data_IF_023512012272
#
_entry.id   IF_023512012272
#
_cell.length_a   1.000
_cell.length_b   1.000
_cell.length_c   1.000
_cell.angle_alpha   90.00
_cell.angle_beta   90.00
_cell.angle_gamma   90.00
#
_symmetry.space_group_name_H-M   'P 1'
#
loop_
_entity.id
_entity.type
_entity.pdbx_description
1 polymer ?
#
# COMPACT_ATOMS: atom_id res chain seq x y z
N UNK A 1 26.19 23.92 5.40
CA UNK A 1 25.40 23.87 6.46
C UNK A 1 25.00 22.64 7.29
N UNK A 2 24.99 22.55 8.40
CA UNK A 2 24.87 21.01 8.75
C UNK A 2 23.63 19.81 8.03
N UNK A 3 24.35 18.77 8.51
CA UNK A 3 23.54 17.41 7.84
C UNK A 3 22.77 16.95 9.11
N UNK A 4 22.02 16.39 8.94
CA UNK A 4 20.91 14.91 9.75
C UNK A 4 20.25 13.95 9.25
N UNK A 5 20.47 12.88 10.00
CA UNK A 5 19.99 11.69 9.46
C UNK A 5 18.50 11.44 9.79
N UNK A 6 17.57 11.67 8.88
CA UNK A 6 16.21 11.55 9.38
C UNK A 6 15.58 10.48 8.99
N UNK A 7 14.68 9.73 9.70
CA UNK A 7 13.43 9.03 9.19
C UNK A 7 12.33 9.64 7.72
N UNK A 8 11.71 9.69 7.15
CA UNK A 8 10.67 10.30 6.58
C UNK A 8 9.03 8.77 6.32
N UNK A 9 8.56 9.13 7.22
CA UNK A 9 7.14 8.15 6.54
C UNK A 9 6.43 9.35 5.67
N UNK A 10 6.09 8.07 4.43
CA UNK A 10 5.49 8.76 3.48
C UNK A 10 4.62 7.49 2.54
N UNK A 11 3.40 8.13 1.97
CA UNK A 11 2.09 7.45 1.61
C UNK A 11 2.58 8.14 0.18
N UNK A 12 1.81 6.65 -0.66
CA UNK A 12 1.40 6.93 -2.58
C UNK A 12 0.74 5.97 -2.83
N UNK A 13 -0.39 6.75 -4.06
CA UNK A 13 -0.81 6.09 -4.34
C UNK A 13 0.02 5.13 -5.98
N UNK A 14 -0.28 3.92 -5.77
CA UNK A 14 1.10 3.11 -6.88
C UNK A 14 0.84 2.86 -8.40
N UNK A 15 -0.90 2.76 -8.70
CA UNK A 15 -1.07 2.58 -9.93
C UNK A 15 -0.43 3.15 -10.55
N UNK A 16 0.06 4.64 -10.89
CA UNK A 16 1.03 5.24 -11.68
C UNK A 16 2.22 5.22 -11.83
N UNK A 17 2.79 4.33 -10.96
CA UNK A 17 4.67 4.03 -11.12
C UNK A 17 4.43 2.29 -11.10
N UNK A 18 6.07 2.41 -11.89
CA UNK A 18 6.43 0.86 -11.76
C UNK A 18 6.69 0.91 -10.72
N UNK A 19 7.07 0.65 -9.68
CA UNK A 19 6.88 0.27 -8.62
C UNK A 19 7.70 1.30 -7.55
N UNK A 20 8.26 1.15 -6.45
CA UNK A 20 8.69 1.51 -5.57
C UNK A 20 10.63 1.82 -6.28
N UNK A 21 11.04 0.86 -6.17
CA UNK A 21 12.46 1.27 -7.04
C UNK A 21 13.13 1.86 -7.93
N UNK A 22 14.28 2.66 -8.01
CA UNK A 22 14.30 3.16 -9.18
C UNK A 22 14.69 2.24 -10.41
N UNK A 23 14.43 2.20 -11.17
CA UNK A 23 14.17 1.35 -12.48
C UNK A 23 14.77 1.37 -14.01
N UNK A 24 15.15 1.25 -14.96
CA UNK A 24 15.44 1.61 -16.52
C UNK A 24 14.33 2.25 -17.35
N UNK A 25 13.12 1.84 -16.64
CA UNK A 25 11.95 1.96 -17.46
C UNK A 25 10.56 2.33 -16.65
N UNK A 26 9.83 3.73 -16.88
CA UNK A 26 9.02 4.00 -16.31
C UNK A 26 8.97 4.89 -15.14
N UNK A 27 8.04 5.35 -15.00
CA UNK A 27 8.49 6.55 -13.70
C UNK A 27 8.38 5.72 -12.25
N UNK A 28 9.19 5.77 -11.08
CA UNK A 28 8.90 5.21 -10.10
C UNK A 28 8.81 5.80 -8.96
N UNK A 29 8.14 5.55 -7.42
CA UNK A 29 8.09 6.52 -6.50
C UNK A 29 9.36 7.06 -5.96
N UNK A 30 10.48 6.05 -6.22
CA UNK A 30 11.82 6.14 -5.56
C UNK A 30 12.49 7.49 -6.13
N UNK A 31 12.24 7.69 -7.65
CA UNK A 31 13.00 8.52 -8.26
C UNK A 31 11.95 9.78 -8.19
N UNK A 32 10.35 9.99 -8.12
CA UNK A 32 10.22 11.55 -8.02
C UNK A 32 10.62 11.87 -6.66
N UNK A 33 10.66 10.97 -5.37
CA UNK A 33 11.11 11.45 -4.05
C UNK A 33 12.87 11.65 -4.33
N UNK A 34 13.56 11.13 -4.61
CA UNK A 34 15.15 11.98 -4.94
C UNK A 34 14.93 13.10 -5.58
N UNK A 35 14.02 13.44 -6.58
CA UNK A 35 13.53 14.50 -7.57
C UNK A 35 13.49 15.63 -6.69
N UNK A 36 12.80 15.32 -5.91
CA UNK A 36 12.34 16.14 -4.64
C UNK A 36 13.05 16.94 -3.74
N UNK A 37 13.82 15.71 -3.20
CA UNK A 37 15.25 15.98 -2.06
C UNK A 37 16.30 16.80 -2.90
N UNK A 38 16.12 16.56 -4.01
CA UNK A 38 17.55 17.79 -5.10
C UNK A 38 16.42 18.72 -5.14
N UNK A 39 15.76 19.26 -5.79
CA UNK A 39 15.29 20.12 -6.10
C UNK A 39 15.19 21.33 -4.35
N UNK A 40 14.78 20.56 -3.54
CA UNK A 40 14.51 21.18 -2.17
C UNK A 40 15.67 21.56 -1.67
N UNK A 41 16.89 21.24 -2.10
CA UNK A 41 18.44 21.32 -1.92
C UNK A 41 18.32 20.60 -0.62
N UNK A 42 17.78 19.68 -0.34
CA UNK A 42 18.35 18.87 1.43
C UNK A 42 19.46 17.56 1.05
N UNK A 43 19.79 17.22 -0.15
CA UNK A 43 20.79 16.64 -0.91
C UNK A 43 21.61 17.26 -1.66
N UNK A 44 23.02 16.89 -1.40
CA UNK A 44 23.89 17.07 -2.28
C UNK A 44 23.78 16.03 -3.66
N UNK A 45 24.03 15.30 -3.50
CA UNK A 45 23.47 14.06 -4.54
C UNK A 45 23.04 13.06 -4.06
N UNK A 46 22.35 11.86 -5.01
CA UNK A 46 21.61 10.88 -4.61
C UNK A 46 22.49 9.53 -3.86
N UNK A 47 24.45 9.42 -4.28
CA UNK A 47 25.05 8.56 -3.46
C UNK A 47 25.59 8.84 -2.40
N UNK A 48 25.53 9.89 -1.91
CA UNK A 48 26.15 10.45 -0.56
C UNK A 48 25.25 10.13 0.64
N UNK A 49 23.89 10.35 0.23
CA UNK A 49 22.86 10.91 1.38
C UNK A 49 22.47 9.47 1.79
N UNK A 50 23.32 8.42 2.20
CA UNK A 50 23.27 6.68 2.51
C UNK A 50 21.05 6.43 2.73
N UNK A 51 20.68 6.65 1.57
CA UNK A 51 19.23 6.84 1.58
C UNK A 51 19.24 4.62 1.87
N UNK A 52 18.34 4.48 2.68
CA UNK A 52 17.54 3.57 3.14
C UNK A 52 16.05 2.99 2.88
N UNK A 53 15.50 2.54 2.45
CA UNK A 53 14.52 2.13 2.58
C UNK A 53 13.48 0.83 3.05
N UNK A 54 12.27 0.82 3.70
CA UNK A 54 12.01 0.19 4.65
C UNK A 54 11.45 -1.84 3.71
N UNK A 55 10.93 -1.46 2.63
CA UNK A 55 10.88 -2.56 2.01
C UNK A 55 10.20 -1.95 0.35
N UNK A 56 10.57 -3.28 -0.62
CA UNK A 56 9.95 -2.13 -1.91
C UNK A 56 8.49 -3.00 -2.17
N UNK A 57 8.40 -2.29 -2.81
CA UNK A 57 6.75 -2.26 -3.48
C UNK A 57 7.01 -2.41 -5.09
N UNK A 58 5.81 -3.86 -5.38
CA UNK A 58 5.75 -3.85 -6.76
C UNK A 58 5.23 -2.86 -7.59
N UNK A 59 5.27 -2.49 -8.91
CA UNK A 59 4.35 -1.90 -9.86
C UNK A 59 2.96 -2.51 -9.74
N UNK A 60 2.26 -1.16 -9.49
CA UNK A 60 0.79 -0.97 -8.89
C UNK A 60 0.25 -0.59 -7.89
N UNK A 61 1.62 -1.81 -6.17
CA UNK A 61 1.46 -1.55 -4.91
C UNK A 61 0.92 -0.37 -4.28
N UNK A 62 0.12 -0.13 -3.88
CA UNK A 62 0.54 1.44 -3.22
C UNK A 62 0.64 1.28 -1.49
N UNK A 63 1.43 2.17 -0.58
CA UNK A 63 1.54 2.57 0.47
C UNK A 63 1.10 3.59 0.97
N UNK A 64 0.72 3.39 2.64
CA UNK A 64 0.30 4.75 3.45
C UNK A 64 1.16 4.84 4.64
N UNK A 65 1.89 3.85 4.90
CA UNK A 65 3.29 4.52 5.90
C UNK A 65 4.41 3.76 5.52
N UNK A 66 4.90 4.04 4.05
CA UNK A 66 6.33 3.15 4.08
C UNK A 66 7.35 4.39 4.69
N UNK A 67 8.66 3.89 4.88
CA UNK A 67 9.81 4.94 5.70
C UNK A 67 11.33 4.66 4.58
N UNK A 68 12.01 5.88 4.75
CA UNK A 68 13.03 5.62 4.19
C UNK A 68 13.68 6.44 5.05
N UNK A 69 15.48 6.35 5.05
CA UNK A 69 15.77 7.34 6.17
C UNK A 69 16.84 7.68 4.92
N UNK A 70 17.41 8.67 5.39
CA UNK A 70 18.85 9.40 4.71
C UNK A 70 19.09 10.24 5.14
N UNK A 71 20.58 11.02 4.55
CA UNK A 71 21.36 12.10 5.55
C UNK A 71 20.56 13.22 5.05
N UNK A 72 20.33 14.43 4.99
CA UNK A 72 19.39 15.64 4.38
C UNK A 72 19.89 16.76 5.11
N UNK A 73 20.11 18.03 4.68
CA UNK A 73 20.51 19.14 4.90
C UNK A 73 19.86 19.74 6.30
N UNK A 74 20.41 20.43 7.30
CA UNK A 74 19.50 20.66 8.71
C UNK A 74 19.53 21.95 8.95
N UNK A 75 18.63 22.87 9.46
CA UNK A 75 19.18 24.25 9.97
C UNK A 75 19.56 24.30 11.30
N UNK A 76 19.58 23.26 12.13
CA UNK A 76 20.30 22.95 13.35
C UNK A 76 21.65 22.42 13.68
N UNK A 77 21.93 23.25 14.47
CA UNK A 77 23.77 22.52 15.10
C UNK A 77 23.75 21.55 15.85
N UNK A 78 22.69 20.82 16.77
CA UNK A 78 23.16 20.30 17.49
C UNK A 78 21.58 19.33 17.85
N UNK A 79 21.79 18.46 18.67
CA UNK A 79 20.57 16.82 18.27
C UNK A 79 20.64 16.34 17.80
N UNK A 80 19.78 15.00 17.85
CA UNK A 80 19.84 13.34 17.67
C UNK A 80 19.74 13.55 16.30
N UNK A 81 20.96 12.42 15.50
CA UNK A 81 21.02 12.20 14.24
C UNK A 81 21.86 13.79 13.61
N UNK A 82 21.97 14.91 14.18
CA UNK A 82 23.20 15.78 13.51
C UNK A 82 24.57 14.65 13.54
N UNK A 83 25.24 15.30 11.70
CA UNK A 83 26.03 14.97 11.73
C UNK A 83 27.03 16.15 11.56
N UNK A 84 28.38 16.12 12.20
CA UNK A 84 29.55 16.82 12.16
C UNK A 84 30.39 16.63 10.95
N UNK A 85 29.96 17.51 10.03
CA UNK A 85 30.71 17.59 9.07
C UNK A 85 31.81 18.62 9.73
N UNK A 86 33.24 18.39 10.10
CA UNK A 86 33.89 19.44 10.30
C UNK A 86 34.62 20.81 9.37
N UNK A 87 33.81 20.64 8.05
CA UNK A 87 34.13 21.52 7.11
C UNK A 87 33.57 22.29 6.79
N UNK A 88 32.20 23.24 7.48
CA UNK A 88 31.82 24.52 7.43
C UNK A 88 32.49 25.45 8.54
N UNK A 89 32.93 26.20 8.59
CA UNK A 89 33.87 26.89 9.58
C UNK A 89 32.17 28.09 10.25
N UNK A 90 32.11 27.93 11.20
CA UNK A 90 31.22 28.40 11.86
C UNK A 90 31.11 29.75 12.09
N UNK A 91 31.92 30.69 11.79
CA UNK A 91 32.28 32.08 12.26
C UNK A 91 31.76 32.88 11.19
N UNK A 92 31.15 32.69 10.30
CA UNK A 92 29.77 33.82 9.30
C UNK A 92 29.00 33.49 8.75
N UNK A 93 28.03 32.62 9.96
CA UNK A 93 26.24 32.77 10.01
C UNK A 93 26.00 33.48 10.95
N UNK A 94 25.01 34.43 10.04
CA UNK A 94 24.07 35.49 11.10
C UNK A 94 22.78 34.42 11.65
N UNK A 95 22.99 34.09 12.76
CA UNK A 95 21.27 33.77 13.93
C UNK A 95 21.47 32.02 13.15
N UNK A 96 21.65 31.11 14.01
CA UNK A 96 21.64 29.92 13.49
C UNK A 96 19.90 29.59 14.26
N UNK A 97 19.07 29.19 13.15
CA UNK A 97 17.63 29.03 13.50
C UNK A 97 17.38 27.96 14.58
N UNK A 98 16.78 28.24 15.89
CA UNK A 98 16.16 27.05 16.87
C UNK A 98 15.44 26.28 16.22
N UNK A 99 14.94 26.59 14.76
CA UNK A 99 14.14 25.66 14.75
C UNK A 99 14.18 24.92 13.43
N UNK A 100 14.09 23.56 13.50
CA UNK A 100 14.06 22.93 12.25
C UNK A 100 13.29 23.16 10.75
N UNK A 101 14.09 22.76 9.58
CA UNK A 101 13.40 23.09 8.39
C UNK A 101 11.77 22.25 8.38
N UNK A 102 10.61 22.72 7.72
CA UNK A 102 9.14 22.58 7.60
C UNK A 102 9.53 20.99 6.70
N UNK A 103 10.27 20.08 6.90
CA UNK A 103 10.58 18.88 6.07
C UNK A 103 9.51 18.58 4.81
N UNK A 104 8.25 18.20 5.82
CA UNK A 104 6.98 17.68 5.13
C UNK A 104 6.42 18.74 4.30
N UNK A 105 6.03 19.68 4.76
CA UNK A 105 5.49 21.03 3.97
C UNK A 105 6.21 21.40 2.32
N UNK A 106 8.15 21.59 2.65
CA UNK A 106 8.80 22.21 1.73
C UNK A 106 8.58 20.51 0.70
N UNK A 107 9.21 19.20 1.12
CA UNK A 107 9.04 18.22 0.26
C UNK A 107 7.16 17.84 -0.40
N UNK A 108 6.11 18.35 0.09
CA UNK A 108 4.98 18.37 -0.74
C UNK A 108 4.76 19.12 -1.38
N UNK A 109 5.49 20.21 -1.22
CA UNK A 109 5.40 21.44 -2.62
C UNK A 109 5.90 21.01 -4.07
N UNK A 110 7.15 19.91 -3.90
CA UNK A 110 7.02 19.38 -4.98
C UNK A 110 7.14 17.95 -5.91
N UNK A 111 6.69 17.11 -4.46
CA UNK A 111 5.67 15.77 -4.82
C UNK A 111 4.95 16.13 -5.54
N UNK A 112 4.54 15.19 -6.61
CA UNK A 112 3.23 15.02 -7.59
C UNK A 112 1.97 14.46 -6.62
N UNK A 113 0.68 14.74 -6.77
CA UNK A 113 -0.38 14.55 -5.76
C UNK A 113 0.17 13.65 -5.28
N UNK A 114 0.44 12.17 -5.63
CA UNK A 114 0.08 11.09 -5.24
C UNK A 114 1.20 10.53 -4.74
N UNK A 115 1.60 11.33 -4.25
CA UNK A 115 2.80 10.87 -2.97
C UNK A 115 3.32 12.25 -2.16
N UNK A 116 3.19 11.56 -0.94
CA UNK A 116 2.61 12.34 0.42
C UNK A 116 4.15 12.32 1.18
N UNK A 117 4.82 13.07 1.62
CA UNK A 117 5.38 12.87 3.20
C UNK A 117 4.44 13.42 4.02
N UNK A 118 4.32 12.28 5.34
CA UNK A 118 3.44 12.54 6.28
C UNK A 118 3.90 13.32 7.05
N UNK A 119 5.43 12.53 8.07
CA UNK A 119 5.75 13.03 8.85
C UNK A 119 7.48 12.82 8.66
N UNK A 120 8.22 12.95 9.82
CA UNK A 120 9.66 12.75 9.90
C UNK A 120 10.20 12.40 11.07
N UNK A 121 11.62 12.34 11.40
CA UNK A 121 12.22 11.70 12.65
C UNK A 121 13.23 11.94 12.60
N UNK A 122 13.86 12.90 13.05
CA UNK A 122 15.62 12.82 13.57
C UNK A 122 16.24 11.19 14.68
N UNK A 123 16.94 10.62 13.50
CA UNK A 123 17.44 8.94 14.30
C UNK A 123 18.65 8.69 14.65
N UNK A 124 18.95 8.31 15.19
CA UNK A 124 20.60 8.01 15.49
C UNK A 124 21.45 7.68 14.14
N UNK A 125 22.79 7.77 14.09
CA UNK A 125 23.84 7.51 12.89
C UNK A 125 23.96 6.45 12.60
N UNK A 126 22.87 5.13 12.77
CA UNK A 126 23.53 3.79 12.38
C UNK A 126 21.94 3.56 12.10
N UNK A 127 21.10 4.14 12.13
CA UNK A 127 19.66 4.15 11.73
C UNK A 127 19.35 3.95 10.50
N UNK A 128 18.30 2.58 10.02
CA UNK A 128 18.28 2.33 8.38
C UNK A 128 16.82 1.97 8.62
N UNK A 129 16.12 2.69 7.55
CA UNK A 129 14.59 1.98 7.76
C UNK A 129 14.40 0.61 7.19
N UNK A 130 15.67 -0.34 6.86
CA UNK A 130 15.75 -1.67 6.33
C UNK A 130 16.15 -2.45 7.59
N UNK A 131 17.11 -2.36 7.56
CA UNK A 131 18.75 -2.97 8.46
C UNK A 131 19.62 -1.95 9.56
N UNK A 132 19.22 -2.10 10.32
CA UNK A 132 19.89 -1.58 11.67
C UNK A 132 20.94 -2.75 12.38
N UNK A 133 21.89 -2.66 12.39
CA UNK A 133 22.21 -3.43 13.40
C UNK A 133 22.38 -3.21 15.22
N UNK A 134 21.46 -3.77 16.11
CA UNK A 134 21.75 -3.42 17.18
C UNK A 134 22.65 -4.58 17.27
N UNK A 135 23.54 -3.74 18.52
CA UNK A 135 24.90 -4.64 18.83
C UNK A 135 24.03 -4.94 20.36
N UNK A 136 23.12 -5.54 20.79
CA UNK A 136 22.58 -6.35 21.95
C UNK A 136 22.70 -7.53 22.02
N UNK A 137 23.72 -8.75 22.54
CA UNK A 137 24.03 -10.03 23.01
C UNK A 137 24.44 -10.54 21.72
N UNK A 138 25.16 -9.79 20.97
CA UNK A 138 25.68 -11.12 19.79
C UNK A 138 24.89 -11.17 18.46
N UNK A 139 23.80 -10.71 18.35
CA UNK A 139 22.64 -10.95 17.66
C UNK A 139 21.53 -10.14 16.54
N UNK A 140 22.51 -10.18 15.50
CA UNK A 140 21.76 -9.47 14.60
C UNK A 140 20.11 -9.12 14.42
N UNK A 141 19.21 -8.03 14.86
CA UNK A 141 18.24 -7.46 14.91
C UNK A 141 18.06 -6.71 13.51
N UNK A 142 16.68 -6.54 13.05
CA UNK A 142 16.46 -5.75 12.18
C UNK A 142 15.63 -4.68 12.66
N UNK A 143 15.93 -3.30 12.17
CA UNK A 143 15.20 -2.12 12.36
C UNK A 143 13.52 -2.34 12.09
N UNK A 144 13.24 -2.95 10.99
CA UNK A 144 12.01 -2.86 10.62
C UNK A 144 11.43 -4.81 11.52
N UNK A 145 10.98 -3.88 12.52
CA UNK A 145 10.55 -5.68 13.03
C UNK A 145 9.18 -6.21 12.40
N UNK A 146 8.61 -5.64 11.91
CA UNK A 146 7.27 -5.90 10.88
C UNK A 146 6.59 -4.74 10.20
N UNK A 147 6.14 -5.50 9.17
CA UNK A 147 5.41 -4.97 8.09
C UNK A 147 4.57 -5.40 7.88
N UNK A 148 2.88 -4.32 7.40
CA UNK A 148 1.79 -4.82 7.53
C UNK A 148 0.83 -4.57 6.09
N UNK A 149 0.60 -5.60 6.01
CA UNK A 149 -0.15 -5.50 4.40
C UNK A 149 -1.62 -5.70 4.07
N UNK A 150 -2.56 -5.07 3.78
CA UNK A 150 -3.74 -4.88 3.46
C UNK A 150 -3.86 -5.41 1.83
N UNK A 151 -4.65 -6.18 1.58
CA UNK A 151 -5.19 -6.30 -0.05
C UNK A 151 -6.86 -6.64 0.45
N UNK A 152 -7.66 -5.71 -0.90
CA UNK A 152 -9.01 -5.07 -1.04
C UNK A 152 -9.08 -6.60 -2.18
N UNK A 153 -9.97 -7.12 -2.42
CA UNK A 153 -10.90 -7.70 -3.38
C UNK A 153 -12.70 -8.08 -2.87
N UNK A 154 -13.79 -7.70 -3.85
CA UNK A 154 -14.77 -7.98 -4.12
C UNK A 154 -15.39 -9.69 -3.01
N UNK A 155 -16.15 -9.41 -2.07
CA UNK A 155 -16.58 -11.03 -1.57
C UNK A 155 -17.32 -12.05 -2.04
N UNK A 156 -17.75 -11.31 -3.28
CA UNK A 156 -19.22 -12.69 -4.21
C UNK A 156 -18.25 -13.31 -4.27
N UNK A 157 -19.24 -14.24 -4.42
CA UNK A 157 -18.61 -15.96 -4.56
C UNK A 157 -17.67 -16.19 -4.25
N UNK A 158 -16.98 -16.05 -2.70
CA UNK A 158 -15.97 -16.14 -1.76
C UNK A 158 -16.80 -16.72 -0.49
N UNK A 159 -16.05 -18.12 0.09
CA UNK A 159 -16.40 -18.40 1.67
C UNK A 159 -15.49 -17.96 2.69
N UNK A 160 -15.77 -16.76 3.01
CA UNK A 160 -15.01 -16.12 3.71
C UNK A 160 -14.48 -17.06 5.07
N UNK A 161 -15.01 -18.02 5.52
CA UNK A 161 -14.92 -18.61 6.66
C UNK A 161 -14.08 -19.49 6.60
N UNK A 162 -13.56 -20.10 4.82
CA UNK A 162 -12.81 -20.94 4.54
C UNK A 162 -11.40 -19.82 4.05
N UNK A 163 -11.57 -19.03 3.89
CA UNK A 163 -10.80 -17.91 3.48
C UNK A 163 -10.24 -17.80 5.00
N UNK A 164 -10.48 -17.50 5.97
CA UNK A 164 -10.33 -17.18 7.12
C UNK A 164 -9.39 -18.68 7.98
N UNK A 165 -10.04 -19.31 7.69
CA UNK A 165 -9.63 -20.98 7.94
C UNK A 165 -8.43 -20.98 7.04
N UNK A 166 -7.79 -21.11 6.19
CA UNK A 166 -6.48 -21.51 5.35
C UNK A 166 -5.96 -20.64 5.20
N UNK A 167 -6.09 -19.22 5.81
CA UNK A 167 -5.30 -17.86 6.31
C UNK A 167 -5.01 -18.07 7.68
N UNK A 168 -5.05 -19.24 8.45
CA UNK A 168 -4.72 -18.96 9.89
C UNK A 168 -3.62 -20.09 9.79
N UNK A 169 -3.55 -20.95 9.03
CA UNK A 169 -2.63 -22.11 9.03
C UNK A 169 -1.05 -21.58 8.48
N UNK A 170 -1.32 -20.20 7.91
CA UNK A 170 -0.10 -19.43 7.11
C UNK A 170 0.65 -18.72 8.60
N UNK A 171 0.53 -18.71 10.16
CA UNK A 171 0.72 -18.14 11.05
C UNK A 171 2.32 -18.80 11.62
N UNK A 172 3.00 -17.82 11.80
CA UNK A 172 4.41 -19.13 12.79
C UNK A 172 5.94 -18.89 11.31
N UNK A 173 6.89 -19.38 11.94
CA UNK A 173 7.84 -19.33 10.48
C UNK A 173 8.09 -20.98 9.83
N UNK A 174 8.04 -20.34 8.76
CA UNK A 174 8.08 -21.54 7.79
C UNK A 174 8.87 -21.43 6.72
N UNK A 175 9.07 -21.95 5.64
CA UNK A 175 9.45 -21.88 4.30
C UNK A 175 8.61 -21.60 3.34
N UNK A 176 8.56 -19.92 2.89
CA UNK A 176 7.49 -19.78 2.22
C UNK A 176 7.99 -20.10 0.60
N UNK A 177 8.42 -20.77 0.22
CA UNK A 177 9.28 -20.81 -1.35
C UNK A 177 7.55 -21.32 -2.40
N UNK A 178 6.70 -21.95 -1.78
CA UNK A 178 5.87 -22.48 -2.66
C UNK A 178 4.86 -21.27 -2.66
N UNK A 179 4.87 -20.20 -1.71
CA UNK A 179 4.12 -18.95 -1.87
C UNK A 179 4.74 -17.31 -1.89
N UNK A 180 5.78 -17.77 -3.03
CA UNK A 180 6.68 -16.89 -3.55
C UNK A 180 6.60 -16.60 -5.62
N UNK A 181 7.15 -15.75 -5.81
CA UNK A 181 7.98 -15.76 -6.90
C UNK A 181 9.59 -16.22 -6.51
N UNK A 182 10.28 -16.41 -7.59
CA UNK A 182 11.43 -17.32 -7.72
C UNK A 182 12.07 -15.66 -8.87
N UNK A 183 12.88 -15.00 -8.71
CA UNK A 183 13.62 -14.59 -9.20
C UNK A 183 15.24 -14.41 -9.41
N UNK A 184 15.79 -14.92 -10.88
CA UNK A 184 16.39 -16.29 -10.28
C UNK A 184 17.72 -14.70 -11.03
N UNK A 185 17.40 -13.72 -10.82
CA UNK A 185 18.69 -12.58 -11.42
C UNK A 185 19.09 -12.08 -9.76
N UNK A 186 19.00 -12.72 -8.65
CA UNK A 186 19.19 -12.28 -7.00
C UNK A 186 19.71 -13.71 -6.90
N UNK A 187 20.74 -13.81 -5.83
CA UNK A 187 21.17 -14.73 -4.87
C UNK A 187 20.08 -15.36 -4.42
N UNK A 188 19.45 -16.88 -4.34
CA UNK A 188 18.48 -17.30 -3.70
C UNK A 188 18.40 -16.78 -2.32
N UNK A 189 17.34 -16.42 -1.64
CA UNK A 189 17.20 -15.76 -1.00
C UNK A 189 16.85 -16.80 0.11
N UNK A 190 16.67 -16.56 1.43
CA UNK A 190 16.55 -17.75 2.31
C UNK A 190 14.91 -17.49 2.66
N UNK A 191 14.22 -18.55 2.38
CA UNK A 191 12.57 -18.79 2.08
C UNK A 191 11.55 -19.02 3.55
N UNK A 192 12.57 -18.91 4.49
CA UNK A 192 11.96 -18.86 5.92
C UNK A 192 11.85 -17.49 6.34
N UNK A 193 10.37 -17.58 6.89
CA UNK A 193 9.36 -15.99 6.98
C UNK A 193 8.72 -16.30 7.92
N UNK A 194 8.50 -15.33 8.84
CA UNK A 194 7.50 -15.53 9.98
C UNK A 194 6.30 -14.40 9.60
N UNK A 195 5.07 -14.89 9.35
CA UNK A 195 3.78 -13.93 9.91
C UNK A 195 3.23 -13.95 10.80
N UNK A 196 3.08 -12.61 11.35
CA UNK A 196 2.53 -12.70 12.74
C UNK A 196 1.06 -12.86 12.85
N UNK A 197 0.05 -12.69 11.93
CA UNK A 197 -1.09 -12.73 11.81
C UNK A 197 -1.64 -12.43 10.30
N UNK A 198 -2.28 -12.99 10.00
CA UNK A 198 -3.23 -13.24 8.73
C UNK A 198 -4.83 -12.92 9.45
N UNK A 199 -5.67 -12.17 8.74
CA UNK A 199 -6.96 -11.60 9.34
C UNK A 199 -7.37 -11.50 7.99
N UNK A 200 -8.81 -12.12 7.69
CA UNK A 200 -9.50 -12.07 6.42
C UNK A 200 -11.02 -11.73 7.27
N UNK A 201 -11.38 -10.45 6.86
CA UNK A 201 -12.65 -9.67 7.18
C UNK A 201 -13.31 -9.40 5.63
N UNK A 202 -14.64 -9.24 6.58
CA UNK A 202 -15.51 -8.23 5.91
C UNK A 202 -15.83 -6.67 5.84
N UNK A 203 -15.50 -6.23 5.04
CA UNK A 203 -15.69 -4.26 5.28
C UNK A 203 -17.48 -4.18 5.66
N UNK A 204 -17.67 -3.93 7.04
CA UNK A 204 -18.58 -3.67 7.40
C UNK A 204 -19.64 -2.98 7.01
N UNK A 205 -20.89 -3.01 6.67
CA UNK A 205 -22.55 -2.09 6.79
C UNK A 205 -23.42 -2.40 5.57
N UNK A 206 -23.23 -3.41 5.63
CA UNK A 206 -25.09 -3.67 5.26
C UNK A 206 -25.48 -5.40 5.16
N UNK A 207 -26.07 -6.05 5.27
CA UNK A 207 -27.41 -7.15 6.08
C UNK A 207 -27.05 -8.20 4.50
N UNK A 208 -26.30 -7.98 3.60
CA UNK A 208 -26.66 -8.88 2.52
C UNK A 208 -25.20 -8.63 1.83
N UNK A 209 -24.31 -9.40 1.17
CA UNK A 209 -23.18 -9.69 0.11
C UNK A 209 -23.59 -9.02 -0.85
N UNK A 210 -23.78 -8.15 -0.79
CA UNK A 210 -23.27 -7.34 -2.63
C UNK A 210 -22.60 -7.36 -2.79
N UNK A 211 -21.98 -7.32 -4.33
CA UNK A 211 -20.52 -7.29 -5.17
C UNK A 211 -19.91 -6.06 -5.17
N UNK A 212 -20.54 -5.38 -4.49
CA UNK A 212 -19.41 -4.59 -4.00
C UNK A 212 -18.73 -4.24 -2.87
N UNK A 213 -19.57 -5.02 -1.66
CA UNK A 213 -18.86 -5.47 -0.62
C UNK A 213 -17.62 -6.42 -0.90
N UNK A 214 -16.77 -5.31 0.07
CA UNK A 214 -15.22 -5.74 -0.29
C UNK A 214 -15.08 -6.49 1.02
N UNK A 215 -14.18 -7.53 1.09
CA UNK A 215 -12.98 -7.87 1.31
C UNK A 215 -11.67 -7.54 1.94
N UNK A 216 -11.27 -7.76 3.08
CA UNK A 216 -9.86 -6.83 3.56
C UNK A 216 -9.24 -8.51 4.22
N UNK A 217 -7.71 -8.53 3.15
CA UNK A 217 -7.16 -9.55 4.28
C UNK A 217 -5.96 -8.83 4.35
N UNK A 218 -5.76 -8.49 5.58
CA UNK A 218 -4.47 -8.22 6.68
C UNK A 218 -3.85 -9.17 6.51
N UNK A 219 -2.18 -9.04 6.58
CA UNK A 219 -1.20 -9.94 6.65
C UNK A 219 -0.10 -9.31 7.26
N UNK A 220 0.02 -10.02 8.41
CA UNK A 220 1.59 -8.76 9.00
C UNK A 220 2.41 -9.99 9.71
N UNK A 221 3.73 -9.49 9.41
CA UNK A 221 5.19 -10.34 9.20
C UNK A 221 6.46 -9.96 9.43
N UNK A 222 7.38 -10.17 9.58
CA UNK A 222 8.54 -9.92 10.10
C UNK A 222 9.53 -9.40 8.53
N UNK A 223 9.09 -9.88 7.40
CA UNK A 223 9.32 -9.74 6.22
C UNK A 223 8.70 -10.73 5.15
N UNK A 224 8.53 -10.38 3.70
CA UNK A 224 7.77 -11.04 2.92
C UNK A 224 8.95 -11.11 1.72
N UNK A 225 8.87 -12.36 1.31
CA UNK A 225 9.88 -12.62 0.11
C UNK A 225 8.92 -11.96 -1.19
N UNK A 226 9.65 -11.93 -2.30
CA UNK A 226 9.20 -11.56 -3.82
C UNK A 226 7.42 -11.85 -4.14
N UNK A 227 7.05 -11.35 -4.38
CA UNK A 227 5.56 -11.29 -4.84
C UNK A 227 4.93 -12.07 -3.75
N UNK A 228 5.17 -12.45 -2.24
CA UNK A 228 4.49 -13.39 -1.62
C UNK A 228 3.18 -13.20 -0.95
N UNK A 229 2.87 -11.55 -0.81
CA UNK A 229 1.47 -11.61 -0.60
C UNK A 229 0.64 -11.83 -1.35
N UNK A 230 1.09 -11.40 -2.89
CA UNK A 230 -0.09 -11.39 -3.54
C UNK A 230 -0.57 -13.33 -3.89
N UNK A 231 0.46 -14.11 -4.17
CA UNK A 231 0.52 -15.49 -4.32
C UNK A 231 -0.66 -16.17 -2.69
N UNK A 232 0.01 -15.56 -1.67
CA UNK A 232 -1.04 -16.12 -0.80
C UNK A 232 -2.05 -15.60 -0.93
N UNK A 233 -2.67 -14.47 -1.32
CA UNK A 233 -4.27 -13.84 -1.22
C UNK A 233 -5.05 -14.65 -2.73
N UNK A 234 -3.98 -14.85 -3.72
CA UNK A 234 -4.59 -16.53 -4.86
C UNK A 234 -4.70 -17.27 -4.73
N UNK A 235 -3.89 -17.93 -3.53
CA UNK A 235 -4.16 -19.16 -2.74
C UNK A 235 -5.52 -19.34 -2.18
N UNK A 236 -5.53 -17.96 -1.23
CA UNK A 236 -6.66 -17.93 -0.62
C UNK A 236 -8.13 -17.70 -1.14
N UNK A 237 -7.87 -16.52 -2.60
CA UNK A 237 -9.00 -16.61 -3.48
C UNK A 237 -9.44 -18.05 -4.27
N UNK A 238 -8.85 -18.91 -4.52
CA UNK A 238 -8.50 -20.12 -5.06
C UNK A 238 -9.55 -20.84 -4.21
N UNK A 239 -9.18 -21.01 -2.53
CA UNK A 239 -9.89 -21.94 -1.87
C UNK A 239 -11.32 -21.14 -1.11
N UNK A 240 -11.28 -19.85 -1.46
CA UNK A 240 -12.39 -19.10 -0.80
C UNK A 240 -13.37 -19.43 -2.59
N UNK A 241 -13.14 -19.98 -3.25
CA UNK A 241 -13.78 -20.10 -4.73
C UNK A 241 -14.76 -21.86 -4.64
N UNK A 242 -13.99 -22.55 -3.24
CA UNK A 242 -14.14 -24.08 -3.24
C UNK A 242 -13.31 -25.19 -4.58
N UNK A 243 -12.31 -24.22 -5.06
CA UNK A 243 -11.70 -25.00 -6.34
C UNK A 243 -10.74 -25.50 -5.32
N UNK A 244 -10.00 -25.35 -4.23
CA UNK A 244 -9.28 -26.16 -3.36
C UNK A 244 -9.47 -26.10 -1.59
N UNK A 245 -8.69 -27.39 -1.22
CA UNK A 245 -9.42 -27.39 0.31
C UNK A 245 -8.13 -26.34 1.13
N UNK A 246 -8.81 -25.78 2.30
CA UNK A 246 -8.36 -25.17 3.31
C UNK A 246 -6.31 -25.82 3.46
N UNK A 247 -6.77 -27.30 3.37
CA UNK A 247 -5.48 -27.77 4.31
C UNK A 247 -4.42 -27.91 2.92
N UNK A 248 -4.64 -27.32 1.51
CA UNK A 248 -3.72 -27.24 0.67
C UNK A 248 -2.56 -26.31 1.27
N UNK A 249 -2.80 -25.18 1.75
CA UNK A 249 -1.79 -24.65 2.65
C UNK A 249 -1.04 -25.23 3.69
N UNK A 250 -1.09 -26.14 4.00
CA UNK A 250 -0.09 -27.11 5.02
C UNK A 250 0.72 -28.12 3.77
N UNK A 251 0.26 -28.56 2.95
CA UNK A 251 0.76 -29.27 2.00
C UNK A 251 1.93 -28.63 0.92
N UNK A 252 1.49 -27.21 0.80
CA UNK A 252 2.41 -26.34 0.30
C UNK A 252 3.78 -25.63 1.10
N UNK A 253 3.46 -25.84 2.50
CA UNK A 253 4.34 -25.54 3.58
C UNK A 253 5.46 -26.28 3.84
N UNK A 254 5.08 -27.80 3.55
CA UNK A 254 5.51 -29.07 3.58
C UNK A 254 6.33 -29.06 2.26
N UNK A 255 7.46 -28.97 2.38
CA UNK A 255 8.36 -28.80 1.28
C UNK A 255 8.80 -30.63 0.68
N UNK A 256 8.70 -31.65 1.61
CA UNK A 256 8.89 -32.52 1.15
C UNK A 256 7.62 -33.31 0.38
N UNK A 257 6.23 -32.81 1.31
CA UNK A 257 5.56 -33.23 0.08
C UNK A 257 4.95 -32.70 -1.00
N UNK A 258 5.61 -31.18 -0.88
CA UNK A 258 5.48 -30.19 -1.89
C UNK A 258 6.92 -29.65 -2.43
N UNK A 259 7.70 -30.42 -3.69
CA UNK A 259 8.76 -29.55 -3.71
C UNK A 259 9.32 -28.70 -4.49
N UNK A 260 7.80 -28.26 -5.54
CA UNK A 260 7.42 -27.40 -6.45
C UNK A 260 6.20 -26.73 -5.96
N UNK A 261 6.45 -25.46 -6.68
CA UNK A 261 4.88 -24.68 -6.28
C UNK A 261 4.17 -24.72 -7.77
N UNK A 262 3.34 -25.45 -7.36
CA UNK A 262 1.54 -25.20 -8.32
C UNK A 262 1.29 -23.78 -9.00
N UNK A 263 1.13 -23.94 -10.02
CA UNK A 263 0.69 -22.86 -11.06
C UNK A 263 -0.68 -22.06 -10.70
N UNK A 264 -0.41 -20.87 -9.99
CA UNK A 264 -1.65 -20.39 -9.60
C UNK A 264 -1.46 -18.60 -10.21
N UNK A 265 -2.76 -18.51 -10.61
CA UNK A 265 -2.66 -16.93 -11.03
C UNK A 265 -2.56 -15.92 -10.21
N UNK A 266 -1.47 -15.46 -9.66
CA UNK A 266 -1.44 -14.41 -8.76
C UNK A 266 -2.28 -13.48 -9.06
N UNK A 267 -2.14 -12.50 -7.73
CA UNK A 267 -3.62 -11.58 -7.61
C UNK A 267 -3.09 -10.26 -7.77
N UNK A 268 -3.83 -9.17 -8.13
CA UNK A 268 -3.72 -8.00 -9.18
C UNK A 268 -2.83 -7.03 -7.70
N UNK A 269 -2.09 -6.05 -8.34
CA UNK A 269 -1.33 -5.55 -7.96
C UNK A 269 -2.00 -4.30 -7.17
N UNK A 270 -2.38 -3.41 -7.82
CA UNK A 270 -3.18 -2.22 -7.49
C UNK A 270 -3.86 -2.52 -6.23
N UNK A 271 -4.58 -3.55 -5.81
CA UNK A 271 -5.52 -3.65 -4.27
C UNK A 271 -4.70 -4.11 -3.25
N UNK A 272 -3.35 -3.95 -3.26
CA UNK A 272 -1.91 -4.65 -2.63
C UNK A 272 -1.83 -2.94 -1.67
N UNK A 273 -2.06 -2.73 -0.57
CA UNK A 273 -1.50 -1.67 0.48
C UNK A 273 -0.24 -2.21 1.03
N UNK A 274 0.66 -1.57 1.25
CA UNK A 274 1.39 -1.58 2.24
C UNK A 274 0.87 -0.55 3.12
N UNK A 275 0.26 -0.96 4.63
CA UNK A 275 -0.49 -0.11 5.63
C UNK A 275 0.82 0.77 6.49
N UNK A 276 1.98 0.12 6.67
CA UNK A 276 2.88 0.49 7.64
C UNK A 276 3.96 -0.85 7.69
N UNK A 277 5.25 0.34 8.59
CA UNK A 277 6.06 -0.79 9.37
C UNK A 277 6.34 -0.43 10.87
N UNK A 278 6.63 -1.09 11.79
CA UNK A 278 6.59 -1.02 13.00
C UNK A 278 8.25 -1.12 13.55
N UNK A 279 8.71 -0.05 14.19
CA UNK A 279 10.39 -0.23 14.61
C UNK A 279 10.70 -0.35 16.22
N UNK A 280 11.43 -0.57 17.12
CA UNK A 280 11.27 -0.38 18.24
C UNK A 280 11.38 0.38 19.19
N UNK A 281 10.47 0.45 19.87
CA UNK A 281 10.05 1.33 20.95
C UNK A 281 10.69 2.81 20.89
N UNK A 282 10.63 3.84 21.01
CA UNK A 282 12.12 4.69 20.95
C UNK A 282 12.64 4.81 19.80
N UNK A 283 12.74 4.58 18.65
CA UNK A 283 13.63 4.64 17.93
C UNK A 283 12.97 5.63 16.47
N UNK A 284 11.83 5.76 16.71
CA UNK A 284 11.12 7.24 16.17
C UNK A 284 10.05 7.61 16.86
N UNK A 285 10.18 9.40 16.72
CA UNK A 285 9.18 10.14 17.06
C UNK A 285 9.37 10.95 16.05
N UNK A 286 7.85 11.27 15.58
CA UNK A 286 7.11 11.21 14.28
C UNK A 286 7.13 12.89 14.34
N UNK A 287 7.23 13.66 13.48
CA UNK A 287 6.70 15.28 13.53
C UNK A 287 6.56 15.95 12.74
N UNK A 288 5.05 16.49 12.69
CA UNK A 288 4.90 17.27 11.83
C UNK A 288 4.37 18.73 11.80
N UNK A 289 4.54 19.94 11.30
CA UNK A 289 4.01 20.83 11.32
C UNK A 289 2.77 21.10 11.59
N UNK A 290 1.93 21.94 12.24
CA UNK A 290 0.31 22.50 12.03
C UNK A 290 0.23 22.67 10.56
N UNK A 291 0.88 23.27 10.19
CA UNK A 291 0.81 23.91 8.76
C UNK A 291 0.38 22.42 7.59
N UNK A 292 1.81 21.64 7.49
CA UNK A 292 1.48 20.37 6.71
C UNK A 292 0.63 19.79 7.17
N UNK A 293 0.05 19.40 8.27
CA UNK A 293 -1.02 18.26 8.83
C UNK A 293 -2.48 18.69 8.18
N UNK A 294 -2.85 20.21 7.90
CA UNK A 294 -3.69 20.96 7.60
C UNK A 294 -3.33 20.95 6.19
N UNK A 295 -2.47 20.64 4.92
CA UNK A 295 -2.41 20.95 3.89
C UNK A 295 -2.61 19.20 3.45
N UNK A 296 -2.28 18.25 4.05
CA UNK A 296 -2.33 16.95 4.03
C UNK A 296 -3.20 16.34 3.97
N UNK A 297 -4.52 17.05 5.43
CA UNK A 297 -5.80 16.64 5.13
C UNK A 297 -6.55 17.13 4.36
N UNK A 298 -6.08 18.24 3.46
CA UNK A 298 -7.03 18.78 2.58
C UNK A 298 -7.08 18.41 1.54
N UNK A 299 -5.49 17.71 1.37
CA UNK A 299 -4.83 17.05 -0.25
C UNK A 299 -5.76 15.83 -0.34
N UNK A 300 -5.64 15.07 1.20
CA UNK A 300 -6.66 13.67 1.09
C UNK A 300 -7.68 13.77 0.79
N UNK A 301 -8.60 14.65 1.29
CA UNK A 301 -10.16 15.05 1.59
C UNK A 301 -10.36 15.14 -0.53
N UNK A 302 -9.27 15.99 -0.95
CA UNK A 302 -9.45 16.15 -2.30
C UNK A 302 -9.39 15.07 -3.41
N UNK A 303 -8.35 14.39 -3.01
CA UNK A 303 -7.78 13.30 -3.68
C UNK A 303 -9.24 12.34 -3.55
N UNK A 304 -9.51 11.66 -2.08
CA UNK A 304 -10.08 10.85 -2.09
C UNK A 304 -11.89 11.55 -2.83
N UNK A 305 -12.12 12.73 -2.98
CA UNK A 305 -13.31 13.27 -3.33
C UNK A 305 -13.15 12.77 -5.31
N UNK A 306 -12.13 13.04 -5.43
CA UNK A 306 -11.76 12.78 -6.68
C UNK A 306 -12.20 11.16 -7.41
N UNK A 307 -11.48 10.49 -6.54
CA UNK A 307 -11.25 9.01 -6.74
C UNK A 307 -13.27 8.27 -6.08
N UNK A 308 -13.81 8.91 -5.24
CA UNK A 308 -14.98 8.87 -5.13
C UNK A 308 -16.07 9.17 -6.22
N UNK A 309 -15.66 10.09 -7.40
CA UNK A 309 -16.71 10.53 -8.61
C UNK A 309 -16.41 9.32 -9.39
N UNK A 310 -14.92 9.08 -9.54
CA UNK A 310 -14.58 8.32 -10.57
C UNK A 310 -15.45 7.03 -10.26
N UNK A 311 -15.53 6.34 -9.17
CA UNK A 311 -15.96 5.21 -8.43
C UNK A 311 -17.47 5.46 -9.03
N UNK A 312 -18.17 6.53 -8.62
CA UNK A 312 -19.68 6.55 -9.26
C UNK A 312 -19.72 6.17 -10.33
N UNK A 313 -19.43 6.57 -11.34
CA UNK A 313 -19.59 6.75 -13.07
C UNK A 313 -19.86 5.38 -13.04
N UNK A 314 -18.84 4.27 -12.64
CA UNK A 314 -19.48 2.74 -12.92
C UNK A 314 -20.75 2.43 -12.65
N UNK A 315 -21.06 2.59 -10.89
CA UNK A 315 -22.32 2.30 -10.31
C UNK A 315 -23.34 2.71 -11.08
N UNK A 316 -23.42 3.98 -11.81
CA UNK A 316 -24.38 4.35 -12.59
C UNK A 316 -24.64 3.66 -13.76
N UNK A 317 -23.61 3.23 -14.33
CA UNK A 317 -23.71 2.30 -15.63
C UNK A 317 -23.98 0.98 -15.20
N UNK A 318 -24.08 0.67 -14.17
CA UNK A 318 -24.13 -0.81 -13.35
C UNK A 318 -25.79 -1.14 -13.33
N UNK A 319 -26.34 0.35 -12.98
CA UNK A 319 -28.05 0.72 -12.57
C UNK A 319 -28.64 0.83 -13.99
N UNK A 320 -28.46 1.32 -14.90
CA UNK A 320 -28.77 1.16 -16.05
C UNK A 320 -28.88 0.02 -16.87
N UNK A 321 -28.07 -0.74 -16.73
CA UNK A 321 -28.16 -2.26 -17.33
C UNK A 321 -29.05 -2.70 -16.43
N UNK A 322 -29.33 -2.79 -15.10
CA UNK A 322 -30.27 -3.27 -14.50
C UNK A 322 -31.76 -2.85 -14.98
N UNK A 323 -32.39 -1.16 -15.40
CA UNK A 323 -33.05 -0.95 -15.63
C UNK A 323 -33.17 -1.14 -17.19
N UNK A 324 -32.61 -1.56 -18.33
CA UNK A 324 -32.58 -2.47 -19.67
C UNK A 324 -33.17 -4.49 -18.86
N UNK A 325 -32.41 -4.99 -18.30
CA UNK A 325 -32.00 -6.28 -18.07
C UNK A 325 -33.84 -6.47 -17.92
N UNK A 326 -34.51 -5.60 -16.38
CA UNK A 326 -36.29 -5.56 -16.41
C UNK A 326 -36.78 -5.21 -17.13
N UNK A 327 -36.37 -4.38 -18.26
CA UNK A 327 -37.49 -3.66 -19.16
C UNK A 327 -37.52 -4.97 -20.09
N UNK A 328 -36.65 -5.83 -20.64
CA UNK A 328 -37.14 -6.59 -21.61
C UNK A 328 -36.89 -7.96 -21.90
N UNK A 329 -37.23 -8.45 -20.85
CA UNK A 329 -37.67 -9.98 -19.67
C UNK A 329 -36.90 -11.07 -20.29
N UNK A 330 -35.62 -10.59 -20.53
CA UNK A 330 -34.72 -11.68 -20.51
C UNK A 330 -33.92 -12.13 -19.20
N UNK A 331 -34.72 -13.49 -18.88
CA UNK A 331 -34.40 -14.30 -17.46
C UNK A 331 -32.61 -14.48 -17.71
N UNK A 332 -32.23 -14.71 -18.40
CA UNK A 332 -30.78 -15.25 -18.80
C UNK A 332 -29.77 -13.24 -17.59
N UNK A 333 -30.07 -12.43 -18.72
CA UNK A 333 -29.46 -11.52 -18.47
C UNK A 333 -30.02 -10.82 -17.06
N UNK A 334 -30.81 -10.92 -16.46
CA UNK A 334 -31.88 -10.65 -15.08
C UNK A 334 -30.70 -11.44 -13.91
N UNK A 335 -31.04 -12.59 -14.50
CA UNK A 335 -30.17 -13.91 -13.90
C UNK A 335 -28.58 -13.82 -13.43
N UNK A 336 -28.00 -13.15 -14.53
CA UNK A 336 -26.45 -12.88 -14.46
C UNK A 336 -26.03 -11.42 -13.62
N UNK A 337 -27.19 -10.24 -13.72
CA UNK A 337 -27.10 -8.94 -13.31
C UNK A 337 -27.75 -8.88 -11.74
N UNK A 338 -28.60 -10.12 -11.45
CA UNK A 338 -29.25 -9.87 -9.64
C UNK A 338 -28.71 -10.82 -9.39
N UNK A 339 -28.17 -11.66 -9.54
CA UNK A 339 -27.01 -13.06 -9.17
C UNK A 339 -25.93 -12.16 -8.68
N UNK A 340 -25.61 -11.41 -9.66
CA UNK A 340 -23.85 -10.86 -9.27
C UNK A 340 -24.23 -9.32 -8.59
N UNK A 341 -25.45 -8.51 -8.02
CA UNK A 341 -25.50 -7.32 -7.30
C UNK A 341 -26.44 -7.27 -6.47
N UNK A 342 -26.64 -6.71 -5.12
CA UNK A 342 -27.79 -6.17 -4.28
C UNK A 342 -27.17 -4.71 -3.58
N UNK A 343 -27.61 -3.96 -4.28
CA UNK A 343 -27.45 -2.91 -4.27
C UNK A 343 -27.61 -1.86 -3.36
N UNK A 344 -27.54 -0.70 -3.08
CA UNK A 344 -28.56 -0.13 -1.41
C UNK A 344 -29.65 0.27 -2.37
N UNK A 345 -31.16 0.71 -2.04
CA UNK A 345 -32.22 1.12 -3.10
C UNK A 345 -31.96 2.60 -3.25
N UNK A 346 -31.82 3.44 -2.83
CA UNK A 346 -31.33 4.85 -3.27
C UNK A 346 -30.65 5.35 -4.09
N UNK A 347 -29.52 4.42 -4.25
CA UNK A 347 -27.99 4.68 -5.61
C UNK A 347 -29.40 4.10 -6.87
N UNK A 348 -29.99 3.03 -6.76
CA UNK A 348 -30.76 2.66 -8.24
C UNK A 348 -31.75 3.60 -8.20
N UNK A 349 -32.41 4.39 -7.29
CA UNK A 349 -33.59 5.40 -7.43
C UNK A 349 -33.05 6.50 -7.80
N UNK A 350 -31.64 7.19 -8.18
CA UNK A 350 -30.85 8.29 -8.65
C UNK A 350 -30.63 7.93 -9.67
N UNK A 351 -30.11 6.36 -10.37
CA UNK A 351 -29.97 5.89 -11.40
C UNK A 351 -30.85 6.06 -12.37
N UNK A 352 -32.12 5.19 -11.78
CA UNK A 352 -33.27 5.40 -13.03
C UNK A 352 -33.62 6.89 -12.71
N UNK A 353 -33.84 7.76 -11.86
CA UNK A 353 -34.13 9.04 -12.26
C UNK A 353 -33.51 9.72 -13.29
N UNK A 354 -32.03 9.52 -13.01
CA UNK A 354 -31.12 10.16 -14.38
C UNK A 354 -31.56 9.38 -15.66
N UNK A 355 -31.96 8.43 -15.31
CA UNK A 355 -32.25 7.36 -16.76
C UNK A 355 -33.67 8.28 -17.34
N UNK A 356 -34.28 7.74 -16.47
CA UNK A 356 -35.70 8.39 -17.23
C UNK A 356 -35.76 9.86 -17.40
N UNK A 357 -35.12 10.52 -16.70
CA UNK A 357 -35.12 11.85 -17.25
C UNK A 357 -34.19 12.21 -18.45
N UNK A 358 -33.22 11.50 -18.87
CA UNK A 358 -32.41 11.45 -20.45
C UNK A 358 -32.82 10.66 -20.97
N UNK A 359 -33.52 9.73 -20.95
CA UNK A 359 -34.82 9.18 -21.95
C UNK A 359 -35.85 9.96 -22.02
N UNK A 360 -36.24 10.39 -21.47
CA UNK A 360 -37.86 11.40 -21.57
C UNK A 360 -37.45 12.39 -22.35
N UNK A 361 -36.38 13.10 -22.61
CA UNK A 361 -35.46 14.07 -23.04
C UNK A 361 -35.46 13.74 -24.02
N UNK A 362 -35.22 12.34 -25.12
CA UNK A 362 -35.00 11.79 -26.12
C UNK A 362 -36.32 10.94 -26.59
N UNK A 363 -36.90 11.30 -25.85
CA UNK A 363 -38.46 10.56 -26.19
C UNK A 363 -40.00 10.91 -26.68
N UNK A 364 -39.51 11.79 -27.97
CA UNK A 364 -40.67 11.66 -28.58
C UNK A 364 -41.04 10.74 -29.62
N UNK A 365 -42.12 9.81 -29.37
CA UNK A 365 -42.43 9.07 -30.18
C UNK A 365 -41.70 7.81 -30.50
N UNK A 366 -41.82 6.55 -30.26
CA UNK A 366 -41.96 5.63 -30.76
C UNK A 366 -43.14 4.89 -30.33
N UNK A 367 -44.13 4.83 -31.12
CA UNK A 367 -45.61 4.49 -31.24
C UNK A 367 -45.72 3.05 -31.37
N UNK A 368 -46.87 2.62 -30.89
CA UNK A 368 -47.62 0.70 -31.24
C UNK A 368 -46.97 0.26 -32.30
#
# INVERSE_FOLDING_TARGET
YKKRRVAFQFAYLGWNYSGLAIQNFGVTVMQKLMDAFEKARLIEDRISCDFTVCGRTDKGVSALGQVVSLVVRSALVSGLGIVDDSGTAINERPSIPDVELDYVFLLNKLLPPDIRILAWSPVGADFSARYSVFFFYNCLRFTCCQRSYTYFIPCSGLDITMMAEAAKRLEGTHDFRNFCSINLEHELPVFVRRIDSVLVRLEDTSVMCDPTTMCEISITGSGFLYHQVRCIVALLVTIGRGYESPSLIDDLLDIEKTPAKPQYQMAADYPLILMGAEYPPGSLSWETSEAARFELVRHFQKLWSEHAIRYVCPLFNLAILRFFARARTSKVLLDHVEGSLHLNSSLISAGCRFVTNVLNVRGTRLAR
#
